data_IF_346857444745
#
_entry.id   IF_346857444745
#
_cell.length_a   1.000
_cell.length_b   1.000
_cell.length_c   1.000
_cell.angle_alpha   90.00
_cell.angle_beta   90.00
_cell.angle_gamma   90.00
#
_symmetry.space_group_name_H-M   'P 1'
#
loop_
_entity.id
_entity.type
_entity.pdbx_description
1 polymer ?
#
# COMPACT_ATOMS: atom_id res chain seq x y z
N UNK A 1 12.04 -36.45 -19.45
CA UNK A 1 12.39 -35.80 -18.36
C UNK A 1 12.21 -35.53 -16.96
N UNK A 2 12.78 -36.65 -16.06
CA UNK A 2 12.59 -36.22 -14.72
C UNK A 2 13.61 -35.48 -14.11
N UNK A 3 13.26 -33.87 -13.61
CA UNK A 3 13.86 -33.53 -12.95
C UNK A 3 13.91 -33.67 -11.24
N UNK A 4 15.23 -33.91 -11.07
CA UNK A 4 15.86 -34.47 -9.94
C UNK A 4 15.59 -32.65 -9.26
N UNK A 5 14.85 -32.73 -8.19
CA UNK A 5 15.19 -31.61 -7.22
C UNK A 5 15.63 -31.66 -6.11
N UNK A 6 17.12 -31.08 -6.26
CA UNK A 6 18.18 -31.52 -4.96
C UNK A 6 17.49 -30.26 -3.63
N UNK A 7 16.80 -31.00 -2.76
CA UNK A 7 17.03 -29.83 -1.44
C UNK A 7 18.15 -29.89 -0.50
N UNK A 8 18.85 -29.03 -1.20
CA UNK A 8 20.13 -28.35 -0.43
C UNK A 8 19.67 -27.32 0.38
N UNK A 9 19.61 -27.39 1.76
CA UNK A 9 19.82 -26.34 2.87
C UNK A 9 20.36 -25.29 2.53
N UNK A 10 20.35 -24.18 1.85
CA UNK A 10 21.26 -22.73 1.92
C UNK A 10 21.34 -22.48 2.85
N UNK A 11 22.32 -21.97 3.33
CA UNK A 11 22.89 -21.04 4.77
C UNK A 11 22.58 -19.90 4.84
N UNK A 12 21.92 -19.57 6.01
CA UNK A 12 21.55 -18.28 6.06
C UNK A 12 22.38 -17.26 6.10
N UNK A 13 21.92 -16.33 5.14
CA UNK A 13 22.67 -15.45 4.71
C UNK A 13 22.02 -14.36 4.79
N UNK A 14 22.50 -12.57 5.67
CA UNK A 14 21.44 -11.88 5.49
C UNK A 14 21.47 -10.70 4.52
N UNK A 15 20.62 -11.04 3.45
CA UNK A 15 20.77 -10.03 2.14
C UNK A 15 18.85 -10.69 1.59
N UNK A 16 18.27 -11.65 1.79
CA UNK A 16 17.25 -12.22 1.04
C UNK A 16 15.88 -12.26 2.04
N UNK A 17 15.71 -11.78 2.64
CA UNK A 17 14.03 -11.16 3.89
C UNK A 17 12.99 -11.12 3.14
N UNK A 18 12.95 -11.13 1.56
CA UNK A 18 11.91 -10.78 0.63
C UNK A 18 10.37 -11.56 1.35
N UNK A 19 9.96 -12.75 1.48
CA UNK A 19 9.29 -13.47 1.70
C UNK A 19 9.63 -14.82 2.50
N UNK A 20 8.30 -15.32 3.27
CA UNK A 20 8.57 -16.22 4.41
C UNK A 20 8.06 -17.80 3.69
N UNK A 21 8.31 -18.60 3.50
CA UNK A 21 7.49 -19.76 2.71
C UNK A 21 6.04 -19.95 3.46
N UNK A 22 5.22 -19.95 2.59
CA UNK A 22 3.79 -20.27 2.92
C UNK A 22 3.15 -18.69 2.82
N UNK A 23 3.58 -17.43 2.89
CA UNK A 23 3.55 -16.04 2.51
C UNK A 23 2.52 -15.88 1.29
N UNK A 24 1.43 -14.94 1.24
CA UNK A 24 1.03 -15.25 0.18
C UNK A 24 1.67 -13.82 -0.71
N UNK A 25 2.23 -13.79 -2.26
CA UNK A 25 2.26 -12.71 -2.62
C UNK A 25 1.59 -12.30 -4.05
N UNK A 26 2.04 -11.62 -4.75
CA UNK A 26 0.98 -10.67 -5.48
C UNK A 26 2.43 -10.82 -6.67
N UNK A 27 1.78 -11.46 -8.22
CA UNK A 27 3.00 -11.34 -8.97
C UNK A 27 1.86 -10.36 -10.21
N UNK A 28 2.62 -9.16 -10.48
CA UNK A 28 1.90 -7.92 -11.71
C UNK A 28 0.82 -8.93 -12.58
N UNK A 29 1.43 -9.98 -13.27
CA UNK A 29 0.98 -10.82 -14.17
C UNK A 29 0.00 -11.70 -13.44
N UNK A 30 0.43 -12.20 -13.02
CA UNK A 30 -0.28 -13.74 -12.70
C UNK A 30 -1.27 -13.95 -11.46
N UNK A 31 -1.12 -12.66 -10.52
CA UNK A 31 -2.45 -12.42 -9.34
C UNK A 31 -1.33 -12.54 -8.18
N UNK A 32 -2.46 -13.54 -7.03
CA UNK A 32 -1.78 -13.98 -5.86
C UNK A 32 -1.52 -15.40 -6.32
N UNK A 33 -0.24 -15.48 -5.57
CA UNK A 33 0.38 -16.95 -5.35
C UNK A 33 0.84 -17.10 -4.01
N UNK A 34 0.81 -18.56 -3.41
CA UNK A 34 1.54 -18.67 -2.56
C UNK A 34 2.84 -18.96 -2.83
N UNK A 35 4.20 -18.11 -2.02
CA UNK A 35 5.39 -18.37 -1.74
C UNK A 35 5.97 -19.72 -1.10
N UNK A 36 6.85 -20.69 -1.79
CA UNK A 36 7.37 -22.00 -1.41
C UNK A 36 9.10 -21.83 -1.11
N UNK A 37 10.03 -21.35 -1.81
CA UNK A 37 11.44 -21.50 -1.64
C UNK A 37 11.75 -20.60 -2.63
N UNK A 38 13.36 -20.46 -2.33
CA UNK A 38 14.05 -19.94 -3.54
C UNK A 38 14.91 -21.41 -4.28
N UNK A 39 14.74 -21.63 -4.96
CA UNK A 39 15.19 -22.96 -5.69
C UNK A 39 16.69 -22.48 -6.92
N UNK A 40 17.96 -22.88 -6.72
CA UNK A 40 18.98 -22.35 -7.29
C UNK A 40 19.01 -23.82 -8.18
N UNK A 41 18.78 -23.46 -9.44
CA UNK A 41 19.52 -24.11 -10.84
C UNK A 41 20.40 -24.13 -11.24
N UNK A 42 21.09 -25.26 -12.12
CA UNK A 42 22.45 -25.01 -12.70
C UNK A 42 22.01 -24.64 -13.95
N UNK A 43 22.24 -23.88 -14.61
CA UNK A 43 21.84 -23.99 -16.66
C UNK A 43 23.18 -23.21 -16.90
N UNK A 44 23.68 -24.68 -17.71
CA UNK A 44 25.32 -24.66 -18.37
C UNK A 44 26.40 -24.34 -16.92
N UNK A 45 27.07 -23.58 -16.99
CA UNK A 45 28.59 -23.16 -16.44
C UNK A 45 27.75 -21.98 -15.07
N UNK A 46 26.57 -21.78 -15.65
CA UNK A 46 25.92 -20.22 -14.39
C UNK A 46 25.00 -21.31 -13.93
N UNK A 47 24.83 -20.82 -12.34
CA UNK A 47 23.69 -21.20 -11.09
C UNK A 47 23.11 -19.63 -11.52
N UNK A 48 21.80 -20.07 -11.35
CA UNK A 48 20.61 -18.98 -11.43
C UNK A 48 20.06 -19.73 -9.99
N UNK A 49 18.96 -18.20 -9.72
CA UNK A 49 17.85 -18.99 -8.79
C UNK A 49 16.67 -17.60 -9.07
N UNK A 50 15.56 -18.75 -8.66
CA UNK A 50 13.84 -18.64 -8.93
C UNK A 50 13.55 -18.06 -8.01
N UNK A 51 12.54 -17.30 -7.31
CA UNK A 51 11.48 -17.73 -6.50
C UNK A 51 10.26 -18.80 -7.30
N UNK A 52 10.28 -19.52 -6.11
CA UNK A 52 9.45 -20.87 -6.73
C UNK A 52 7.75 -20.39 -6.43
N UNK A 53 6.75 -20.36 -6.66
CA UNK A 53 5.37 -19.87 -6.10
C UNK A 53 4.08 -20.85 -6.64
N UNK A 54 3.83 -21.34 -5.94
CA UNK A 54 2.40 -22.87 -6.16
C UNK A 54 1.30 -21.00 -6.33
N UNK A 55 0.36 -21.63 -7.62
CA UNK A 55 -0.82 -20.68 -7.63
C UNK A 55 -1.84 -22.07 -7.46
N UNK A 56 -3.22 -21.72 -8.05
CA UNK A 56 -4.15 -22.60 -7.44
C UNK A 56 -4.40 -24.13 -9.08
N UNK A 57 -5.04 -25.00 -8.05
CA UNK A 57 -4.35 -25.96 -9.53
C UNK A 57 -3.55 -26.67 -9.15
N UNK A 58 -2.21 -26.67 -8.14
CA UNK A 58 -1.01 -26.70 -8.07
C UNK A 58 -0.14 -26.09 -9.60
N UNK A 59 -0.52 -25.39 -9.86
CA UNK A 59 0.23 -24.61 -10.88
C UNK A 59 1.41 -24.04 -10.25
N UNK A 60 2.45 -24.12 -11.08
CA UNK A 60 4.02 -23.02 -10.66
C UNK A 60 4.74 -22.32 -11.44
N UNK A 61 5.26 -21.56 -10.84
CA UNK A 61 5.60 -20.20 -11.60
C UNK A 61 7.07 -20.29 -10.47
N UNK A 62 8.05 -20.09 -11.55
CA UNK A 62 9.57 -20.03 -11.46
C UNK A 62 9.86 -18.29 -12.13
N UNK A 63 9.97 -17.54 -11.18
CA UNK A 63 10.14 -16.60 -11.15
C UNK A 63 11.92 -16.08 -10.87
N UNK A 64 12.61 -15.44 -12.02
CA UNK A 64 13.80 -15.32 -11.71
C UNK A 64 13.91 -14.17 -10.58
N UNK A 65 15.18 -14.90 -9.47
CA UNK A 65 15.39 -13.31 -8.78
C UNK A 65 15.77 -11.89 -9.05
N UNK A 66 16.33 -11.93 -10.41
CA UNK A 66 16.66 -11.04 -10.62
C UNK A 66 15.36 -9.56 -11.48
N UNK A 67 14.10 -10.64 -11.65
CA UNK A 67 12.39 -10.13 -11.62
C UNK A 67 11.70 -9.72 -10.57
N UNK A 68 12.67 -9.68 -9.35
CA UNK A 68 11.91 -9.68 -8.15
C UNK A 68 11.04 -7.81 -7.94
N UNK A 69 10.99 -6.98 -9.29
CA UNK A 69 10.45 -6.14 -9.25
C UNK A 69 9.12 -6.06 -9.28
N UNK A 70 8.94 -7.78 -9.92
CA UNK A 70 7.48 -8.53 -10.36
C UNK A 70 6.53 -8.65 -8.94
N UNK A 71 7.31 -8.85 -8.15
CA UNK A 71 6.20 -9.81 -7.09
C UNK A 71 6.31 -9.06 -6.11
N UNK A 72 5.51 -8.88 -5.36
CA UNK A 72 5.15 -8.16 -3.73
C UNK A 72 4.60 -8.68 -3.01
N UNK A 73 4.48 -8.44 -1.42
CA UNK A 73 3.92 -8.96 -0.42
C UNK A 73 2.35 -8.89 -0.77
N UNK A 74 1.75 -9.79 -0.64
CA UNK A 74 0.30 -9.14 -0.52
C UNK A 74 -0.24 -8.98 1.09
N UNK A 75 -0.70 -7.75 0.87
CA UNK A 75 -1.26 -6.95 2.19
C UNK A 75 -2.79 -6.65 2.00
N UNK A 76 -3.58 -7.47 2.87
CA UNK A 76 -4.74 -7.58 3.17
C UNK A 76 -5.46 -8.18 4.31
N UNK A 77 -6.51 -7.80 4.62
CA UNK A 77 -7.21 -8.24 6.36
C UNK A 77 -7.36 -9.60 6.10
N UNK A 78 -7.89 -10.03 5.17
CA UNK A 78 -8.61 -11.82 4.65
C UNK A 78 -7.70 -12.61 4.02
N UNK A 79 -7.84 -13.94 3.97
CA UNK A 79 -6.72 -14.65 3.22
C UNK A 79 -7.21 -14.66 2.04
N UNK A 80 -6.27 -14.36 0.92
CA UNK A 80 -6.48 -14.30 -0.29
C UNK A 80 -7.24 -15.88 -1.00
N UNK A 81 -8.26 -15.33 -2.07
CA UNK A 81 -7.84 -16.52 -3.23
C UNK A 81 -6.91 -16.06 -4.08
N UNK A 82 -6.28 -17.81 -4.44
CA UNK A 82 -4.74 -17.85 -5.07
C UNK A 82 -5.62 -18.35 -6.15
N UNK A 83 -5.11 -17.13 -7.20
CA UNK A 83 -5.57 -17.39 -8.63
C UNK A 83 -4.73 -18.58 -9.59
N UNK A 84 -5.40 -18.94 -10.63
CA UNK A 84 -4.63 -19.83 -11.30
C UNK A 84 -3.85 -19.26 -12.62
N UNK A 85 -2.68 -19.63 -13.18
CA UNK A 85 -1.87 -19.14 -14.56
C UNK A 85 -2.92 -19.13 -15.29
N UNK A 86 -4.10 -20.07 -15.70
CA UNK A 86 -4.46 -19.74 -17.08
C UNK A 86 -6.04 -19.22 -16.94
N UNK A 87 -6.00 -18.55 -15.90
CA UNK A 87 -7.44 -17.81 -15.87
C UNK A 87 -7.27 -16.07 -15.98
N UNK A 88 -8.01 -15.66 -17.13
CA UNK A 88 -8.52 -14.50 -17.26
C UNK A 88 -8.54 -13.39 -16.17
N UNK A 89 -9.01 -14.05 -15.19
CA UNK A 89 -9.58 -13.41 -14.11
C UNK A 89 -9.05 -12.67 -13.67
N UNK A 90 -7.66 -12.83 -13.22
CA UNK A 90 -7.00 -11.39 -13.01
C UNK A 90 -7.07 -10.21 -13.66
N UNK A 91 -6.73 -10.26 -14.82
CA UNK A 91 -6.80 -9.10 -15.58
C UNK A 91 -8.50 -8.68 -15.84
N UNK A 92 -9.45 -9.61 -15.74
CA UNK A 92 -10.43 -8.72 -15.47
C UNK A 92 -10.90 -7.76 -14.38
N UNK A 93 -10.07 -8.53 -13.04
CA UNK A 93 -10.24 -7.91 -12.07
C UNK A 93 -9.22 -6.55 -11.79
N UNK A 94 -8.32 -6.35 -12.67
CA UNK A 94 -7.40 -5.38 -12.56
C UNK A 94 -8.16 -4.74 -13.20
N UNK A 95 -8.70 -4.77 -14.46
CA UNK A 95 -9.28 -3.73 -15.14
C UNK A 95 -10.76 -3.24 -14.47
N UNK A 96 -11.28 -4.07 -13.75
CA UNK A 96 -12.85 -3.69 -12.93
C UNK A 96 -12.11 -2.84 -12.02
N UNK A 97 -10.90 -2.78 -10.79
CA UNK A 97 -10.58 -2.15 -9.68
C UNK A 97 -9.81 -0.68 -10.78
N UNK A 98 -9.20 -0.79 -11.72
CA UNK A 98 -8.85 0.41 -12.67
C UNK A 98 -10.34 1.42 -12.60
N UNK A 99 -10.88 0.98 -13.59
CA UNK A 99 -12.94 1.39 -13.90
C UNK A 99 -13.15 2.15 -12.59
N UNK A 100 -12.99 1.51 -11.19
CA UNK A 100 -13.76 2.35 -9.97
C UNK A 100 -12.73 2.92 -9.77
N UNK A 101 -11.33 2.84 -9.41
CA UNK A 101 -10.52 4.22 -9.14
C UNK A 101 -10.37 4.94 -9.99
N UNK A 102 -10.79 4.60 -11.24
CA UNK A 102 -10.45 6.48 -12.20
C UNK A 102 -11.95 6.91 -12.31
N UNK A 103 -13.13 6.36 -11.74
CA UNK A 103 -14.29 6.85 -11.81
C UNK A 103 -14.74 7.33 -10.09
N UNK A 104 -13.57 7.02 -8.78
CA UNK A 104 -13.56 7.62 -7.57
C UNK A 104 -12.85 8.83 -7.91
N UNK A 105 -11.61 9.14 -8.66
CA UNK A 105 -10.73 10.15 -9.52
C UNK A 105 -11.61 11.02 -9.79
N UNK A 106 -12.44 10.73 -10.77
CA UNK A 106 -13.86 11.94 -11.42
C UNK A 106 -14.12 12.82 -10.46
N UNK A 107 -14.82 11.49 -9.67
CA UNK A 107 -16.16 12.04 -8.51
C UNK A 107 -14.97 12.96 -7.35
N UNK A 108 -14.10 12.58 -7.84
CA UNK A 108 -13.36 13.56 -6.64
C UNK A 108 -12.85 14.93 -6.56
N UNK A 109 -12.56 14.52 -8.06
CA UNK A 109 -12.04 16.07 -9.00
C UNK A 109 -13.36 16.91 -8.72
N UNK A 110 -14.63 16.48 -9.11
CA UNK A 110 -15.76 17.23 -9.55
C UNK A 110 -16.29 17.94 -7.89
N UNK A 111 -16.12 16.69 -7.11
CA UNK A 111 -16.36 17.08 -5.37
C UNK A 111 -14.88 18.40 -5.35
N UNK A 112 -14.01 18.54 -5.65
CA UNK A 112 -13.37 19.21 -5.35
C UNK A 112 -13.41 20.84 -6.18
N UNK A 113 -14.03 21.01 -7.47
CA UNK A 113 -14.53 21.96 -8.52
C UNK A 113 -15.70 22.65 -7.78
N UNK A 114 -16.53 21.97 -7.32
CA UNK A 114 -18.15 22.33 -6.63
C UNK A 114 -17.60 23.24 -5.36
N UNK A 115 -16.53 22.71 -4.31
CA UNK A 115 -16.05 23.37 -3.11
C UNK A 115 -15.43 24.10 -3.19
N UNK A 116 -14.84 24.25 -4.95
CA UNK A 116 -13.99 25.86 -5.19
C UNK A 116 -14.79 26.54 -5.92
N UNK A 117 -15.79 26.29 -6.26
CA UNK A 117 -16.75 27.56 -6.57
C UNK A 117 -18.37 27.98 -5.82
N UNK A 118 -18.06 26.88 -4.38
CA UNK A 118 -18.90 27.52 -3.44
C UNK A 118 -18.27 28.39 -2.73
N UNK A 119 -19.01 29.26 -2.09
CA UNK A 119 -18.62 30.20 -0.92
C UNK A 119 -19.53 29.28 0.26
N UNK A 120 -17.99 29.68 1.55
CA UNK A 120 -17.40 29.45 2.79
C UNK A 120 -17.48 29.95 3.94
N UNK A 121 -17.98 29.87 4.54
CA UNK A 121 -18.09 31.16 6.04
C UNK A 121 -16.81 31.74 6.03
N UNK A 122 -16.09 32.33 6.42
CA UNK A 122 -14.73 33.02 6.77
C UNK A 122 -14.47 33.47 7.82
N UNK A 123 -14.26 32.59 8.90
CA UNK A 123 -13.61 32.92 10.10
C UNK A 123 -13.00 34.09 10.66
N UNK A 124 -13.61 35.04 11.73
CA UNK A 124 -12.52 36.36 12.00
C UNK A 124 -10.70 35.35 12.50
N UNK A 125 -9.97 36.37 12.79
CA UNK A 125 -8.71 36.46 13.27
C UNK A 125 -8.99 35.84 15.34
N UNK A 126 -7.80 35.49 15.79
CA UNK A 126 -8.55 34.48 16.98
C UNK A 126 -8.30 36.19 17.92
N UNK A 127 -9.46 35.74 18.93
CA UNK A 127 -9.37 36.91 20.03
C UNK A 127 -8.60 36.55 21.30
N UNK A 128 -8.13 37.56 21.84
CA UNK A 128 -7.31 37.46 23.07
C UNK A 128 -7.97 36.49 24.35
N UNK A 129 -9.06 35.94 23.84
CA UNK A 129 -9.80 34.81 24.86
C UNK A 129 -9.35 33.30 24.26
N UNK A 130 -9.27 33.60 22.77
CA UNK A 130 -8.73 32.53 21.99
C UNK A 130 -7.68 31.98 22.83
N UNK A 131 -6.49 32.63 22.48
CA UNK A 131 -5.45 32.31 23.73
C UNK A 131 -5.50 31.87 25.18
N UNK A 132 -6.21 32.86 25.56
CA UNK A 132 -6.50 32.65 27.24
C UNK A 132 -6.99 30.90 27.18
N UNK A 133 -8.05 30.53 26.89
CA UNK A 133 -8.73 29.03 26.59
C UNK A 133 -7.46 28.32 25.96
N UNK A 134 -6.45 28.62 24.89
CA UNK A 134 -5.40 27.07 24.55
C UNK A 134 -4.43 27.23 25.61
N UNK A 135 -4.26 28.24 26.64
CA UNK A 135 -2.79 28.43 27.70
C UNK A 135 -3.76 27.73 28.89
N UNK A 136 -4.68 27.48 28.74
CA UNK A 136 -5.88 26.64 29.45
C UNK A 136 -5.39 24.84 29.71
N UNK A 137 -4.86 24.54 28.39
CA UNK A 137 -4.48 23.25 28.07
C UNK A 137 -3.33 22.75 28.28
N UNK A 138 -3.22 22.03 29.66
CA UNK A 138 -2.00 21.67 30.27
C UNK A 138 -0.74 20.92 29.92
N UNK A 139 -0.87 20.35 28.61
CA UNK A 139 0.66 20.68 27.74
C UNK A 139 0.62 20.83 27.02
N UNK A 140 1.89 20.74 26.66
CA UNK A 140 2.77 21.75 25.55
C UNK A 140 2.70 21.26 24.17
N UNK A 141 2.28 21.66 23.37
CA UNK A 141 2.25 20.74 22.40
C UNK A 141 3.35 20.71 21.13
N UNK A 142 3.44 19.52 20.57
CA UNK A 142 4.75 19.51 19.61
C UNK A 142 4.80 20.44 18.53
N UNK A 143 5.79 20.37 18.12
CA UNK A 143 5.69 21.23 16.65
C UNK A 143 5.14 20.65 15.53
N UNK A 144 4.70 19.37 15.20
CA UNK A 144 3.45 19.08 14.54
C UNK A 144 2.73 19.44 14.83
N UNK A 145 2.02 19.05 15.94
CA UNK A 145 0.71 19.98 16.81
C UNK A 145 0.45 21.00 16.24
N UNK A 146 1.64 22.14 16.77
CA UNK A 146 1.26 23.42 16.55
C UNK A 146 1.38 23.85 15.05
N UNK A 147 1.69 23.02 13.67
CA UNK A 147 1.53 22.80 12.53
C UNK A 147 0.33 22.46 12.19
N UNK A 148 -0.33 21.68 12.65
CA UNK A 148 -1.56 20.98 12.21
C UNK A 148 -2.81 22.25 12.66
N UNK A 149 -2.38 22.63 13.99
CA UNK A 149 -3.63 23.88 14.48
C UNK A 149 -3.28 24.97 13.81
N UNK A 150 -2.11 25.60 12.86
CA UNK A 150 -2.07 26.76 12.16
C UNK A 150 -2.82 26.36 10.79
N UNK A 151 -2.81 25.19 10.64
CA UNK A 151 -2.72 24.90 9.48
C UNK A 151 -4.58 25.03 9.26
N UNK A 152 -5.17 24.23 10.27
CA UNK A 152 -6.51 24.14 10.43
C UNK A 152 -6.87 25.46 10.51
N UNK A 153 -6.54 26.50 11.35
CA UNK A 153 -6.83 27.79 11.50
C UNK A 153 -6.88 28.67 10.29
N UNK A 154 -5.68 29.01 9.90
CA UNK A 154 -5.40 29.05 8.25
C UNK A 154 -6.39 28.58 7.35
N UNK A 155 -6.88 27.47 7.46
CA UNK A 155 -7.60 26.82 6.53
C UNK A 155 -9.32 27.76 7.04
N UNK A 156 -9.69 27.80 8.27
CA UNK A 156 -11.11 27.81 8.42
C UNK A 156 -10.98 29.49 8.22
N UNK A 157 -10.59 30.72 8.65
CA UNK A 157 -10.42 31.75 7.73
C UNK A 157 -10.21 32.18 6.42
N UNK A 158 -10.50 30.77 5.64
CA UNK A 158 -10.93 31.19 3.98
C UNK A 158 -12.04 31.20 3.50
N UNK A 159 -12.28 32.28 2.56
CA UNK A 159 -13.93 31.98 1.70
C UNK A 159 -13.98 31.17 1.20
N UNK A 160 -13.60 29.77 1.71
CA UNK A 160 -14.28 28.49 1.05
C UNK A 160 -14.32 27.32 2.46
N UNK A 161 -15.38 26.62 1.88
CA UNK A 161 -15.54 25.14 2.86
C UNK A 161 -14.20 24.67 3.26
N UNK A 162 -14.00 23.91 4.47
CA UNK A 162 -12.30 23.81 4.94
C UNK A 162 -12.81 22.02 4.26
N UNK A 163 -11.93 21.46 4.36
CA UNK A 163 -11.25 19.50 3.90
C UNK A 163 -10.35 19.40 4.38
N UNK A 164 -9.81 18.66 5.81
CA UNK A 164 -8.26 18.77 6.05
C UNK A 164 -8.70 17.50 6.98
N UNK A 165 -7.98 16.66 6.67
CA UNK A 165 -7.96 15.26 6.74
C UNK A 165 -6.82 15.60 8.39
N UNK A 166 -6.45 15.90 9.68
CA UNK A 166 -5.44 15.52 10.24
C UNK A 166 -5.51 14.09 10.51
N UNK A 167 -4.14 13.69 11.26
CA UNK A 167 -3.95 12.06 11.07
C UNK A 167 -3.08 12.18 12.51
N UNK A 168 -3.42 11.15 12.96
CA UNK A 168 -2.87 11.89 14.47
C UNK A 168 -2.68 9.77 15.15
N UNK A 169 -1.87 9.37 16.15
CA UNK A 169 -1.34 8.31 16.46
C UNK A 169 -2.15 8.56 18.18
N UNK A 170 -2.80 6.90 18.70
CA UNK A 170 -3.22 7.76 20.10
C UNK A 170 -2.62 8.21 20.70
N UNK A 171 -3.33 8.72 21.62
CA UNK A 171 -2.20 9.40 23.05
C UNK A 171 -1.47 11.00 22.60
N UNK A 172 -1.61 11.18 20.97
CA UNK A 172 -0.82 12.17 20.43
C UNK A 172 -1.27 13.71 20.27
N UNK A 173 -2.63 13.91 21.11
CA UNK A 173 -3.75 15.04 21.12
C UNK A 173 -3.69 15.50 19.53
#
# INVERSE_FOLDING_TARGET
MQYQISKKKISTGSEFEYFKPGEYIVHKNHGIGKYIDIISEQVGDYKREYFFIEYANNDKLYVPTWQADRISKYVGAKKPVVTSLSSKHWDSLKRRVRRSVHKFAIDLAKLYAERNSASGYSFPADSPWQKEIEDLFPFKETPDQIKAINYVKNAMRKPKPMDTLVIGDVGFG
#
